data_IF_796770519066
#
_entry.id   IF_796770519066
#
_cell.length_a   1.000
_cell.length_b   1.000
_cell.length_c   1.000
_cell.angle_alpha   90.00
_cell.angle_beta   90.00
_cell.angle_gamma   90.00
#
_symmetry.space_group_name_H-M   'P 1'
#
loop_
_entity.id
_entity.type
_entity.pdbx_description
1 polymer ?
#
# COMPACT_ATOMS: atom_id res chain seq x y z
N UNK A 1 24.07 32.73 -2.89
CA UNK A 1 23.11 32.55 -2.78
C UNK A 1 22.83 31.30 -2.85
N UNK A 2 21.75 30.74 -1.59
CA UNK A 2 21.65 29.43 -1.69
C UNK A 2 20.37 28.79 -2.83
N UNK A 3 20.87 28.05 -3.57
CA UNK A 3 19.94 27.28 -4.65
C UNK A 3 18.65 27.25 -3.79
N UNK A 4 17.37 28.00 -4.03
CA UNK A 4 16.02 27.16 -3.17
C UNK A 4 15.94 25.61 -3.59
N UNK A 5 16.21 24.65 -2.37
CA UNK A 5 15.96 23.49 -2.88
C UNK A 5 14.43 23.19 -3.06
N UNK A 6 14.53 22.39 -4.21
CA UNK A 6 12.75 21.85 -4.24
C UNK A 6 12.90 20.97 -3.06
N UNK A 7 11.75 21.63 -2.23
CA UNK A 7 11.37 21.19 -1.19
C UNK A 7 10.39 19.73 -1.70
N UNK A 8 10.88 18.44 -1.21
CA UNK A 8 10.53 17.18 -1.86
C UNK A 8 9.07 16.98 -1.16
N UNK A 9 7.98 17.41 -2.07
CA UNK A 9 6.39 17.14 -1.58
C UNK A 9 5.46 15.38 -1.80
N UNK A 10 5.70 15.20 -0.75
CA UNK A 10 4.88 13.88 -0.54
C UNK A 10 3.29 14.30 -0.91
N UNK A 11 2.30 13.50 -1.64
CA UNK A 11 1.21 13.49 -1.38
C UNK A 11 0.64 12.75 -0.71
N UNK A 12 -0.35 12.93 0.41
CA UNK A 12 -1.18 11.71 0.21
C UNK A 12 -2.82 11.59 0.13
N UNK A 13 -3.09 10.45 -0.57
CA UNK A 13 -4.01 10.79 -0.99
C UNK A 13 -5.35 10.85 -0.10
N UNK A 14 -6.34 11.23 0.07
CA UNK A 14 -7.92 11.54 0.79
C UNK A 14 -9.05 10.92 0.08
N UNK A 15 -9.18 9.62 -0.38
CA UNK A 15 -10.74 9.11 -0.48
C UNK A 15 -11.45 9.07 0.58
N UNK A 16 -11.55 9.81 1.79
CA UNK A 16 -12.19 9.73 3.06
C UNK A 16 -12.30 7.92 3.46
N UNK A 17 -10.65 8.00 3.30
CA UNK A 17 -9.91 6.75 4.32
C UNK A 17 -9.75 7.48 5.73
N UNK A 18 -10.23 6.14 6.43
CA UNK A 18 -9.59 6.37 7.88
C UNK A 18 -8.24 6.42 8.27
N UNK A 19 -7.47 6.77 9.08
CA UNK A 19 -5.84 7.20 9.59
C UNK A 19 -5.12 7.78 9.05
N UNK A 20 -5.42 8.83 7.97
CA UNK A 20 -5.02 9.56 7.20
C UNK A 20 -3.64 10.33 8.13
N UNK A 21 -4.39 11.15 9.21
CA UNK A 21 -3.80 11.57 10.64
C UNK A 21 -2.54 11.35 11.00
N UNK A 22 -2.54 9.48 10.84
CA UNK A 22 -0.95 9.00 11.46
C UNK A 22 -0.06 9.51 10.47
N UNK A 23 -0.03 8.68 9.35
CA UNK A 23 0.79 8.73 8.37
C UNK A 23 0.81 10.15 7.99
N UNK A 24 0.37 11.30 8.29
CA UNK A 24 0.59 12.30 8.31
C UNK A 24 1.88 13.04 8.98
N UNK A 25 1.65 12.43 10.46
CA UNK A 25 2.12 12.80 11.51
C UNK A 25 3.65 11.96 11.28
N UNK A 26 3.63 10.36 10.87
CA UNK A 26 4.60 9.75 10.90
C UNK A 26 5.91 10.96 9.96
N UNK A 27 5.12 11.01 8.59
CA UNK A 27 5.92 11.58 7.89
C UNK A 27 6.66 12.96 8.17
N UNK A 28 5.66 13.72 8.94
CA UNK A 28 6.19 15.15 9.65
C UNK A 28 7.38 14.57 10.93
N UNK A 29 7.12 13.64 11.38
CA UNK A 29 8.00 13.64 12.57
C UNK A 29 9.75 13.10 11.50
N UNK A 30 9.45 12.61 10.63
CA UNK A 30 10.61 12.19 9.41
C UNK A 30 10.79 13.67 9.05
N UNK A 31 10.65 14.53 9.38
CA UNK A 31 10.74 15.77 8.14
C UNK A 31 10.60 16.38 6.78
N UNK A 32 9.33 14.93 6.49
CA UNK A 32 8.65 15.57 4.82
C UNK A 32 7.87 16.35 5.33
N UNK A 33 7.92 16.95 4.20
CA UNK A 33 6.81 17.55 3.59
C UNK A 33 6.03 16.88 3.08
N UNK A 34 4.54 17.09 3.69
CA UNK A 34 3.29 16.46 3.13
C UNK A 34 1.74 17.23 2.57
N UNK A 35 1.14 17.01 2.07
CA UNK A 35 0.05 17.19 1.52
C UNK A 35 -1.03 16.52 1.29
N UNK A 36 -2.42 16.15 2.72
CA UNK A 36 -3.75 15.47 2.31
C UNK A 36 -4.33 16.49 1.32
N UNK A 37 -4.27 14.78 0.49
CA UNK A 37 -5.16 16.47 -0.95
C UNK A 37 -5.94 14.81 -1.53
N UNK A 38 -7.23 15.02 -2.49
CA UNK A 38 -7.62 14.51 -3.26
C UNK A 38 -7.68 15.78 -4.65
N UNK A 39 -6.97 16.89 -4.73
CA UNK A 39 -6.80 17.56 -5.97
C UNK A 39 -6.18 16.64 -6.94
N UNK A 40 -6.02 16.28 -8.20
CA UNK A 40 -4.90 16.18 -9.43
C UNK A 40 -4.36 16.51 -9.20
N UNK A 41 -4.09 18.42 -9.58
CA UNK A 41 -2.82 18.85 -9.77
C UNK A 41 -1.49 18.49 -8.72
N UNK A 42 -2.28 18.73 -7.67
CA UNK A 42 -1.38 18.60 -6.50
C UNK A 42 -0.71 17.10 -6.34
N UNK A 43 -1.51 16.17 -6.31
CA UNK A 43 -1.15 15.01 -6.62
C UNK A 43 -0.02 14.69 -8.38
N UNK A 44 -0.11 15.05 -9.01
CA UNK A 44 0.42 14.57 -10.43
C UNK A 44 2.11 15.56 -10.04
N UNK A 45 2.00 16.56 -9.55
CA UNK A 45 2.97 17.38 -8.84
C UNK A 45 3.84 17.10 -7.83
N UNK A 46 3.45 16.31 -7.07
CA UNK A 46 4.44 15.62 -5.99
C UNK A 46 5.15 14.90 -6.31
N UNK A 47 6.41 14.86 -5.53
CA UNK A 47 7.35 14.17 -5.52
C UNK A 47 7.02 12.07 -5.17
N UNK A 48 6.39 12.02 -4.42
CA UNK A 48 6.42 10.95 -3.79
C UNK A 48 4.50 10.73 -3.67
N UNK A 49 3.64 9.88 -3.74
CA UNK A 49 2.29 9.45 -3.48
C UNK A 49 2.55 8.40 -2.54
N UNK A 50 1.22 8.60 -1.52
CA UNK A 50 1.03 7.57 -0.43
C UNK A 50 -0.91 7.47 -0.49
N UNK A 51 -1.18 6.07 -0.85
CA UNK A 51 -2.26 5.77 -0.62
C UNK A 51 -2.33 5.02 0.54
N UNK A 52 -2.92 5.63 1.45
CA UNK A 52 -3.16 5.17 2.70
C UNK A 52 -4.66 4.50 3.03
N UNK A 53 -5.02 3.53 3.50
CA UNK A 53 -6.41 2.92 3.71
C UNK A 53 -6.48 1.90 4.62
N UNK A 54 -7.75 1.92 5.20
CA UNK A 54 -8.83 1.42 6.33
C UNK A 54 -9.79 0.71 6.08
N UNK A 55 -10.19 -0.35 6.46
CA UNK A 55 -11.92 -0.62 6.02
C UNK A 55 -12.13 -1.45 4.87
N UNK A 56 -13.15 -2.09 4.17
CA UNK A 56 -13.43 -2.77 3.41
C UNK A 56 -12.74 -2.01 2.22
N UNK A 57 -12.69 -3.54 1.22
CA UNK A 57 -11.93 -3.13 -0.05
C UNK A 57 -12.54 -2.15 -1.25
N UNK A 58 -13.98 -3.06 -1.41
CA UNK A 58 -14.99 -2.35 -2.03
C UNK A 58 -15.58 -1.33 -1.83
N UNK A 59 -15.98 -0.75 -0.53
CA UNK A 59 -15.98 0.48 -0.29
C UNK A 59 -15.43 1.59 -0.65
N UNK A 60 -13.54 1.76 -0.19
CA UNK A 60 -12.21 2.48 -0.73
C UNK A 60 -12.50 2.22 -2.29
N UNK A 61 -12.93 1.49 -3.12
CA UNK A 61 -12.94 1.27 -4.89
C UNK A 61 -13.72 2.03 -5.22
N UNK A 62 -15.21 2.26 -4.43
CA UNK A 62 -15.95 3.01 -4.37
C UNK A 62 -16.14 4.43 -4.30
N UNK A 63 -15.51 5.13 -3.08
CA UNK A 63 -14.97 6.26 -3.27
C UNK A 63 -13.55 6.51 -3.97
N UNK A 64 -12.54 5.93 -4.45
CA UNK A 64 -11.50 6.12 -5.09
C UNK A 64 -12.38 6.81 -6.87
N UNK A 65 -12.89 6.11 -7.42
CA UNK A 65 -14.27 5.78 -8.18
C UNK A 65 -15.01 7.61 -8.11
N UNK A 66 -15.15 7.14 -7.64
CA UNK A 66 -16.33 8.70 -7.10
C UNK A 66 -15.97 9.85 -7.21
N UNK A 67 -14.57 10.02 -6.51
CA UNK A 67 -13.43 11.18 -6.52
C UNK A 67 -12.68 11.30 -7.91
N UNK A 68 -13.04 10.32 -8.87
CA UNK A 68 -11.76 10.24 -10.09
C UNK A 68 -10.67 9.64 -10.05
N UNK A 69 -10.17 9.39 -8.79
CA UNK A 69 -8.61 8.94 -8.40
C UNK A 69 -8.02 7.87 -8.84
N UNK A 70 -8.79 7.12 -9.66
CA UNK A 70 -8.47 5.60 -10.33
C UNK A 70 -7.82 6.27 -11.20
N UNK A 71 -7.75 6.76 -12.34
CA UNK A 71 -7.38 7.24 -13.49
C UNK A 71 -6.11 8.33 -13.18
N UNK A 72 -6.22 9.42 -11.68
CA UNK A 72 -4.55 9.90 -11.47
C UNK A 72 -3.62 8.89 -11.13
N UNK A 73 -3.85 8.23 -9.97
CA UNK A 73 -3.18 6.89 -9.81
C UNK A 73 -3.03 6.49 -10.81
N UNK A 74 -3.15 5.60 -11.71
CA UNK A 74 -2.84 5.62 -12.81
C UNK A 74 -1.86 5.83 -13.66
N UNK A 75 -2.17 7.78 -13.52
CA UNK A 75 -1.04 8.29 -14.23
C UNK A 75 0.22 8.65 -13.52
N UNK A 76 0.24 8.63 -12.08
CA UNK A 76 1.20 9.03 -11.10
C UNK A 76 2.12 7.37 -11.42
N UNK A 77 1.21 6.25 -11.60
CA UNK A 77 2.37 5.00 -11.18
C UNK A 77 3.16 5.09 -13.12
N UNK A 78 2.49 5.53 -13.65
CA UNK A 78 2.63 5.71 -15.32
C UNK A 78 3.82 6.50 -15.62
N UNK A 79 3.82 7.86 -14.25
CA UNK A 79 4.64 8.91 -14.95
C UNK A 79 6.15 8.07 -14.10
N UNK A 80 6.18 6.97 -13.56
CA UNK A 80 6.83 6.53 -12.17
C UNK A 80 7.54 7.13 -11.43
N UNK A 81 6.45 7.57 -10.69
CA UNK A 81 6.27 8.83 -9.35
C UNK A 81 6.16 7.64 -8.54
N UNK A 82 7.33 7.94 -7.34
CA UNK A 82 7.63 6.56 -6.15
C UNK A 82 5.88 6.86 -5.51
N UNK A 83 5.39 5.42 -5.36
CA UNK A 83 4.16 5.30 -5.03
C UNK A 83 4.41 4.40 -4.09
N UNK A 84 3.49 4.76 -2.88
CA UNK A 84 3.25 3.90 -1.59
C UNK A 84 2.38 3.91 -1.29
N UNK A 85 1.58 2.45 -1.47
CA UNK A 85 0.07 1.82 -0.62
C UNK A 85 0.33 1.18 0.71
N UNK A 86 -0.23 1.02 1.60
CA UNK A 86 0.06 1.20 3.35
C UNK A 86 -1.60 0.22 3.38
N UNK A 87 -1.25 -0.62 4.16
CA UNK A 87 -2.23 -1.57 4.34
C UNK A 87 -3.29 -1.73 3.18
N UNK A 88 -4.70 -1.90 3.36
CA UNK A 88 -5.79 -1.44 2.32
C UNK A 88 -5.45 -0.94 1.04
N UNK A 89 -4.70 0.43 0.57
CA UNK A 89 -4.10 1.03 -0.12
C UNK A 89 -3.08 0.20 -0.52
N UNK A 90 -2.39 -0.73 -0.14
CA UNK A 90 -1.41 -1.59 -0.81
C UNK A 90 -2.57 -3.04 -1.53
N UNK A 91 -3.66 -3.17 -1.00
CA UNK A 91 -4.28 -4.40 -1.72
C UNK A 91 -5.29 -3.52 -2.47
N UNK A 92 -5.86 -2.61 -2.83
CA UNK A 92 -6.18 -1.42 -3.85
C UNK A 92 -5.46 -1.74 -5.18
N UNK A 93 -3.83 -1.74 -4.76
CA UNK A 93 -3.14 -2.07 -6.19
C UNK A 93 -3.34 -3.43 -7.05
N UNK A 94 -3.87 -4.42 -6.63
CA UNK A 94 -4.13 -5.53 -7.45
C UNK A 94 -5.64 -5.11 -8.03
N UNK A 95 -5.62 -6.33 -8.54
CA UNK A 95 -6.61 -6.99 -9.72
C UNK A 95 -7.94 -7.07 -8.57
N UNK A 96 -8.28 -7.71 -8.08
CA UNK A 96 -9.67 -8.33 -6.99
C UNK A 96 -9.44 -8.59 -5.64
N UNK A 97 -10.53 -8.72 -4.99
CA UNK A 97 -10.48 -9.28 -3.53
C UNK A 97 -11.24 -10.19 -3.07
N UNK A 98 -11.38 -11.28 -2.44
CA UNK A 98 -12.48 -12.09 -1.61
C UNK A 98 -12.91 -10.86 -0.40
N UNK A 99 -13.03 -10.05 -0.19
CA UNK A 99 -13.60 -9.16 0.68
C UNK A 99 -15.11 -8.51 0.21
N UNK A 100 -14.54 -8.87 -1.50
CA UNK A 100 -15.78 -7.98 -1.98
C UNK A 100 -16.12 -8.37 -3.33
N UNK A 101 -16.59 -9.79 -3.60
CA UNK A 101 -16.75 -10.07 -4.86
C UNK A 101 -17.37 -9.57 -6.00
N UNK A 102 -16.81 -9.22 -7.29
CA UNK A 102 -17.14 -8.50 -8.22
C UNK A 102 -16.86 -6.90 -8.37
N UNK A 103 -16.00 -6.71 -7.47
CA UNK A 103 -15.55 -5.39 -7.53
C UNK A 103 -13.78 -5.53 -7.86
N UNK A 104 -13.84 -4.33 -9.06
CA UNK A 104 -12.43 -4.67 -9.63
C UNK A 104 -11.18 -3.78 -8.41
N UNK A 105 -9.83 -3.67 -8.30
CA UNK A 105 -9.06 -3.07 -8.02
C UNK A 105 -8.44 -1.98 -9.06
N UNK A 106 -7.18 -1.75 -8.45
CA UNK A 106 -6.57 -0.49 -9.65
C UNK A 106 -5.59 -1.72 -10.64
N UNK A 107 -5.65 -2.68 -10.51
CA UNK A 107 -4.84 -3.73 -11.01
C UNK A 107 -3.61 -3.41 -12.23
N UNK A 108 -3.07 -2.21 -11.12
CA UNK A 108 -1.58 -2.07 -11.21
C UNK A 108 -0.48 -3.43 -10.66
N UNK A 109 -0.83 -3.99 -9.65
CA UNK A 109 -0.25 -5.27 -9.68
C UNK A 109 -1.09 -6.49 -10.05
N UNK A 110 -0.83 -7.77 -10.61
CA UNK A 110 -0.75 -9.13 -10.92
C UNK A 110 -1.59 -9.59 -9.30
N UNK A 111 -2.17 -10.11 -9.46
CA UNK A 111 -2.91 -10.75 -8.25
C UNK A 111 -4.20 -10.83 -7.46
N UNK A 112 -4.31 -11.26 -6.52
CA UNK A 112 -5.39 -10.97 -5.95
C UNK A 112 -5.31 -10.68 -4.03
N UNK A 113 -6.54 -10.29 -3.64
CA UNK A 113 -6.30 -10.55 -2.35
C UNK A 113 -7.31 -11.43 -1.68
N UNK A 114 -7.29 -12.47 -0.46
CA UNK A 114 -7.37 -13.55 -0.49
C UNK A 114 -7.73 -13.63 1.25
N UNK A 115 -9.33 -14.17 1.52
CA UNK A 115 -9.32 -14.30 2.77
C UNK A 115 -7.74 -14.83 3.77
N UNK A 116 -7.85 -15.02 4.25
CA UNK A 116 -6.41 -15.53 5.62
C UNK A 116 -7.38 -17.06 5.59
N UNK A 117 -6.58 -18.43 5.63
CA UNK A 117 -7.77 -20.01 5.90
C UNK A 117 -7.82 -19.86 7.00
N UNK A 118 -9.23 -20.56 7.57
CA UNK A 118 -9.34 -21.20 8.79
C UNK A 118 -8.43 -22.13 9.00
N UNK A 119 -7.59 -21.69 10.72
CA UNK A 119 -6.97 -23.05 10.99
C UNK A 119 -7.33 -23.35 12.36
N UNK A 120 -7.47 -24.71 12.83
CA UNK A 120 -7.65 -24.81 14.19
C UNK A 120 -6.85 -23.58 15.29
N UNK A 121 -6.62 -23.13 16.26
CA UNK A 121 -5.88 -22.26 17.19
C UNK A 121 -5.39 -20.79 16.68
N UNK A 122 -5.59 -20.69 16.06
CA UNK A 122 -5.53 -19.18 15.11
C UNK A 122 -6.27 -18.28 14.82
N UNK A 123 -6.70 -16.94 15.34
CA UNK A 123 -7.70 -16.29 14.95
C UNK A 123 -7.52 -15.22 13.78
N UNK A 124 -8.47 -15.40 13.17
CA UNK A 124 -9.22 -14.54 12.17
C UNK A 124 -9.08 -13.06 12.77
N UNK A 125 -9.13 -11.85 12.51
CA UNK A 125 -8.36 -11.29 11.65
C UNK A 125 -6.93 -11.85 12.36
N UNK A 126 -5.69 -11.96 11.70
CA UNK A 126 -4.50 -11.72 12.30
C UNK A 126 -4.09 -10.75 12.42
N UNK A 127 -4.05 -10.53 13.92
CA UNK A 127 -3.99 -9.23 15.08
C UNK A 127 -2.85 -9.91 16.28
N UNK A 128 -1.39 -9.10 15.77
CA UNK A 128 -0.58 -9.08 16.43
C UNK A 128 0.75 -9.25 16.01
N UNK A 129 2.07 -8.73 16.77
CA UNK A 129 3.67 -9.27 16.43
C UNK A 129 3.54 -9.96 15.41
N UNK A 130 4.31 -10.42 13.98
CA UNK A 130 5.07 -11.18 13.33
C UNK A 130 6.19 -10.66 13.16
N UNK A 131 6.71 -11.82 12.46
CA UNK A 131 8.05 -11.35 11.63
C UNK A 131 8.43 -11.56 10.33
N UNK A 132 8.81 -10.50 9.55
CA UNK A 132 8.73 -10.71 8.18
C UNK A 132 10.32 -11.10 7.79
N UNK A 133 10.28 -12.04 7.04
CA UNK A 133 11.20 -12.81 5.70
C UNK A 133 11.18 -12.17 4.31
N UNK A 134 12.29 -11.60 3.81
CA UNK A 134 12.59 -11.05 2.42
C UNK A 134 13.03 -12.05 1.87
N UNK A 135 11.80 -11.87 0.71
CA UNK A 135 12.60 -13.43 -0.34
C UNK A 135 12.99 -13.21 -1.42
N UNK A 136 12.70 -11.84 -1.30
CA UNK A 136 13.22 -10.65 -2.49
C UNK A 136 13.88 -9.73 -2.28
N UNK A 137 14.98 -8.89 -3.08
CA UNK A 137 15.38 -7.80 -2.82
C UNK A 137 14.35 -6.23 -3.13
N UNK A 138 14.15 -5.20 -1.75
CA UNK A 138 13.37 -4.06 -2.03
C UNK A 138 13.97 -3.33 -1.26
N UNK A 139 13.70 -2.21 -1.78
CA UNK A 139 13.90 -0.50 -1.32
C UNK A 139 13.43 -0.30 0.25
N UNK A 140 11.86 -0.80 0.74
CA UNK A 140 11.74 -0.47 1.68
C UNK A 140 11.75 -1.50 2.99
N UNK A 141 12.52 -1.91 2.70
CA UNK A 141 13.52 -3.28 4.08
C UNK A 141 15.18 -3.15 3.61
N UNK A 142 15.23 -1.86 2.86
CA UNK A 142 16.81 -2.56 3.06
C UNK A 142 17.21 -1.24 4.45
N UNK A 143 18.14 -2.25 5.27
CA UNK A 143 19.00 -2.03 6.48
C UNK A 143 17.97 -2.06 7.43
N UNK A 144 16.81 -2.99 7.46
CA UNK A 144 16.20 -3.62 7.96
C UNK A 144 16.34 -4.88 8.26
N UNK A 145 16.94 -5.05 9.35
CA UNK A 145 17.20 -6.94 9.66
C UNK A 145 15.90 -7.95 9.01
N UNK A 146 16.38 -8.94 8.90
CA UNK A 146 15.50 -9.89 8.38
C UNK A 146 14.83 -10.69 10.10
N UNK A 147 13.47 -11.43 10.18
CA UNK A 147 12.89 -11.51 11.19
C UNK A 147 12.78 -10.07 12.52
N UNK A 148 12.65 -9.20 11.97
CA UNK A 148 12.15 -7.73 12.26
C UNK A 148 10.06 -7.66 12.62
N UNK A 149 10.29 -7.58 13.77
CA UNK A 149 8.66 -7.33 13.94
C UNK A 149 8.11 -6.51 13.45
N UNK A 150 6.49 -6.34 12.65
CA UNK A 150 5.99 -5.25 12.58
C UNK A 150 4.31 -6.26 13.01
N UNK A 151 3.58 -4.80 13.23
CA UNK A 151 2.33 -5.11 14.26
C UNK A 151 1.12 -5.28 12.97
N UNK A 152 0.59 -7.01 12.54
CA UNK A 152 -0.51 -7.14 11.88
C UNK A 152 -1.98 -6.84 12.10
N UNK A 153 -3.39 -6.33 11.33
CA UNK A 153 -4.34 -6.14 11.80
C UNK A 153 -5.02 -6.48 10.58
N UNK A 154 -5.18 -7.71 10.28
CA UNK A 154 -5.84 -7.98 8.95
C UNK A 154 -6.36 -9.16 8.65
N UNK A 155 -7.44 -9.22 7.99
CA UNK A 155 -8.30 -10.88 7.53
C UNK A 155 -8.07 -11.35 6.21
N UNK A 156 -7.37 -9.87 5.31
CA UNK A 156 -7.31 -10.82 3.82
C UNK A 156 -5.98 -9.89 3.78
N UNK A 157 -5.08 -10.74 2.79
CA UNK A 157 -3.83 -10.87 2.38
C UNK A 157 -3.52 -10.76 0.82
N UNK A 158 -2.75 -10.39 0.48
CA UNK A 158 -2.17 -10.32 -0.80
C UNK A 158 -1.54 -11.89 -1.78
N UNK A 159 -1.99 -11.93 -2.61
CA UNK A 159 -1.36 -13.13 -3.42
C UNK A 159 -1.06 -12.74 -4.60
N UNK A 160 0.08 -12.01 -4.72
CA UNK A 160 0.80 -12.41 -5.92
C UNK A 160 0.85 -12.91 -6.87
N UNK A 161 0.52 -12.86 -8.55
CA UNK A 161 0.54 -13.88 -9.28
C UNK A 161 2.58 -13.80 -9.86
N UNK A 162 3.20 -12.97 -9.98
CA UNK A 162 4.37 -13.16 -10.10
C UNK A 162 5.20 -13.05 -8.30
N UNK A 163 5.72 -13.86 -8.09
CA UNK A 163 5.91 -13.94 -6.61
C UNK A 163 7.71 -13.42 -6.90
N UNK A 164 8.12 -12.45 -7.84
CA UNK A 164 9.58 -11.81 -7.65
C UNK A 164 9.23 -10.28 -7.37
N UNK A 165 8.35 -10.52 -7.41
CA UNK A 165 7.69 -9.16 -6.95
C UNK A 165 7.51 -8.81 -5.41
N UNK A 166 7.17 -10.01 -4.89
CA UNK A 166 7.17 -10.09 -2.93
C UNK A 166 8.67 -10.11 -2.43
N UNK A 167 8.46 -8.83 -1.50
CA UNK A 167 9.40 -8.50 -0.92
C UNK A 167 9.87 -8.74 0.43
N UNK A 168 8.52 -9.31 0.67
CA UNK A 168 8.48 -9.42 2.29
C UNK A 168 7.23 -10.55 2.67
N UNK A 169 7.76 -11.14 3.80
CA UNK A 169 6.57 -12.37 3.77
C UNK A 169 6.28 -12.45 5.72
N UNK A 170 5.59 -13.46 5.94
CA UNK A 170 5.27 -13.98 7.13
C UNK A 170 4.33 -14.57 6.98
N UNK A 171 4.68 -15.59 8.11
CA UNK A 171 3.66 -17.20 8.01
C UNK A 171 2.27 -17.16 9.51
N UNK A 172 1.11 -16.78 8.80
CA UNK A 172 -0.06 -17.10 9.70
C UNK A 172 -0.89 -17.53 8.79
N UNK A 173 -1.08 -19.25 9.51
CA UNK A 173 -1.96 -19.98 8.58
C UNK A 173 -2.02 -20.83 7.46
N UNK A 174 -1.41 -19.50 6.52
CA UNK A 174 -0.43 -19.68 5.45
C UNK A 174 0.44 -18.57 5.31
N UNK A 175 1.17 -18.52 4.24
CA UNK A 175 2.15 -18.03 3.87
C UNK A 175 1.20 -16.62 3.44
N UNK A 176 1.53 -15.17 3.98
CA UNK A 176 1.25 -14.23 3.91
C UNK A 176 2.26 -13.08 2.76
N UNK A 177 2.14 -12.78 1.69
CA UNK A 177 3.01 -12.01 1.10
C UNK A 177 2.47 -10.34 1.46
N UNK A 178 3.25 -9.98 2.30
CA UNK A 178 3.46 -8.82 3.34
C UNK A 178 3.75 -7.36 2.73
N UNK A 179 4.47 -7.61 1.62
CA UNK A 179 5.07 -6.87 0.66
C UNK A 179 5.47 -6.47 -0.64
N UNK A 180 4.67 -6.13 -1.56
CA UNK A 180 5.34 -6.16 -3.18
C UNK A 180 5.68 -4.93 -3.86
N UNK A 181 6.75 -5.38 -4.42
CA UNK A 181 7.07 -3.74 -5.48
C UNK A 181 6.45 -3.92 -6.95
N UNK A 182 6.37 -2.57 -7.21
CA UNK A 182 6.19 -2.89 -9.00
C UNK A 182 7.35 -1.73 -9.11
N UNK A 183 8.03 -2.59 -10.05
CA UNK A 183 9.04 -1.81 -11.01
C UNK A 183 8.97 -2.19 -12.79
N UNK A 184 8.86 -1.10 -13.24
CA UNK A 184 8.56 -0.58 -14.89
C UNK A 184 10.29 -1.40 -15.34
N UNK A 185 10.17 -2.52 -15.85
CA UNK A 185 11.58 -2.84 -16.47
C UNK A 185 12.31 -1.80 -17.28
N UNK A 186 12.77 -1.28 -16.86
CA UNK A 186 13.84 -0.33 -17.85
C UNK A 186 14.40 -0.94 -19.18
#
# INVERSE_FOLDING_TARGET
MRRKGHEHMIAIIDYDAGNIKSVEKAMHLLGQEVVVTRDRESILKADKVILPGVGAFGDAMSKIRQYGLEEVIHEVVKKGTPFLGICLGLQLLFERSDETPGVEGLGILKGEILRIPDQPGLKIPHMGWNSLKYPNEGRLFRGIPEDSYVYFVHSYYLKAEDESIVTATTEYSTLIHASAIWCEKL
#
